data_IF_806889667925
#
_entry.id   IF_806889667925
#
_cell.length_a   1.000
_cell.length_b   1.000
_cell.length_c   1.000
_cell.angle_alpha   90.00
_cell.angle_beta   90.00
_cell.angle_gamma   90.00
#
_symmetry.space_group_name_H-M   'P 1'
#
loop_
_entity.id
_entity.type
_entity.pdbx_description
1 polymer ?
#
# COMPACT_ATOMS: atom_id res chain seq x y z
N UNK A 1 -22.38 -11.62 18.64
CA UNK A 1 -21.55 -10.91 18.56
C UNK A 1 -20.79 -11.44 17.17
N UNK A 2 -20.79 -10.06 16.64
CA UNK A 2 -19.76 -9.87 14.89
C UNK A 2 -18.11 -10.22 15.40
N UNK A 3 -17.71 -9.42 16.15
CA UNK A 3 -16.32 -9.34 16.64
C UNK A 3 -15.86 -10.65 17.29
N UNK A 4 -16.36 -11.18 18.33
CA UNK A 4 -15.36 -12.16 19.25
C UNK A 4 -16.69 -13.60 19.28
N UNK A 5 -16.51 -14.64 19.39
CA UNK A 5 -16.92 -16.00 19.50
C UNK A 5 -17.10 -15.91 20.96
N UNK A 6 -18.50 -16.45 20.79
CA UNK A 6 -19.25 -16.47 22.50
C UNK A 6 -18.64 -17.35 23.27
N UNK A 7 -18.04 -18.72 22.69
CA UNK A 7 -16.93 -19.46 23.23
C UNK A 7 -15.77 -18.93 24.12
N UNK A 8 -15.03 -18.27 23.27
CA UNK A 8 -13.92 -17.43 23.36
C UNK A 8 -14.61 -16.36 24.91
N UNK A 9 -15.38 -15.95 24.93
CA UNK A 9 -16.22 -15.00 25.69
C UNK A 9 -16.15 -16.08 26.98
N UNK A 10 -16.65 -16.87 27.31
CA UNK A 10 -17.45 -18.09 28.08
C UNK A 10 -15.94 -18.41 28.92
N UNK A 11 -14.77 -18.35 28.33
CA UNK A 11 -13.65 -19.16 28.59
C UNK A 11 -12.91 -18.46 29.84
N UNK A 12 -13.49 -16.52 30.21
CA UNK A 12 -12.90 -15.71 30.52
C UNK A 12 -13.86 -15.67 32.02
N UNK A 13 -15.50 -15.85 31.84
CA UNK A 13 -16.01 -15.67 33.02
C UNK A 13 -15.76 -16.87 34.42
N UNK A 14 -15.93 -16.41 35.55
CA UNK A 14 -15.51 -16.75 36.44
C UNK A 14 -16.98 -17.23 37.02
N UNK A 15 -18.03 -17.11 36.53
CA UNK A 15 -19.46 -17.29 37.01
C UNK A 15 -19.59 -18.71 36.41
N UNK A 16 -19.80 -20.03 36.97
CA UNK A 16 -19.78 -21.49 36.22
C UNK A 16 -21.47 -21.90 36.69
N UNK A 17 -22.03 -22.40 35.90
CA UNK A 17 -23.32 -23.16 35.90
C UNK A 17 -23.14 -23.78 37.19
N UNK A 18 -24.46 -23.41 38.33
CA UNK A 18 -24.88 -24.12 39.85
C UNK A 18 -24.11 -23.26 40.69
N UNK A 19 -23.71 -22.03 40.65
CA UNK A 19 -22.39 -21.11 41.39
C UNK A 19 -23.53 -20.23 41.87
N UNK A 20 -23.81 -19.74 43.11
CA UNK A 20 -24.80 -18.93 43.82
C UNK A 20 -24.08 -17.24 42.71
N UNK A 21 -24.85 -16.72 42.51
CA UNK A 21 -24.63 -15.50 41.62
C UNK A 21 -24.60 -13.95 42.67
N UNK A 22 -23.25 -13.80 42.81
CA UNK A 22 -22.82 -12.86 43.39
C UNK A 22 -22.27 -11.24 42.76
N UNK A 23 -22.68 -10.01 43.30
CA UNK A 23 -22.22 -9.05 42.89
C UNK A 23 -20.69 -8.65 42.58
N UNK A 24 -20.22 -9.31 43.29
CA UNK A 24 -18.67 -9.20 43.14
C UNK A 24 -17.84 -10.09 41.94
N UNK A 25 -18.25 -11.35 41.74
CA UNK A 25 -17.84 -12.15 40.59
C UNK A 25 -18.55 -11.49 39.31
N UNK A 26 -19.89 -11.01 39.48
CA UNK A 26 -20.50 -10.15 37.77
C UNK A 26 -19.48 -8.88 37.94
N UNK A 27 -19.14 -8.35 38.87
CA UNK A 27 -18.52 -7.02 38.53
C UNK A 27 -17.02 -7.22 37.72
N UNK A 28 -16.50 -8.34 38.55
CA UNK A 28 -14.76 -8.97 38.37
C UNK A 28 -15.76 -9.45 36.54
N UNK A 29 -16.14 -10.05 36.37
CA UNK A 29 -16.80 -10.72 34.78
C UNK A 29 -16.42 -9.26 34.08
N UNK A 30 -17.55 -8.05 33.98
CA UNK A 30 -18.13 -7.43 33.31
C UNK A 30 -16.07 -6.83 32.91
N UNK A 31 -15.41 -6.56 33.93
CA UNK A 31 -14.24 -5.80 33.69
C UNK A 31 -13.15 -6.73 32.98
N UNK A 32 -13.45 -8.15 33.23
CA UNK A 32 -12.22 -8.71 32.54
C UNK A 32 -13.05 -9.05 30.99
N UNK A 33 -14.32 -9.16 30.72
CA UNK A 33 -14.73 -8.65 29.32
C UNK A 33 -14.66 -7.78 28.65
N UNK A 34 -14.84 -6.44 29.60
CA UNK A 34 -14.30 -5.31 28.76
C UNK A 34 -13.04 -5.19 28.57
N UNK A 35 -11.80 -5.28 29.46
CA UNK A 35 -10.62 -5.57 29.12
C UNK A 35 -10.05 -6.28 28.03
N UNK A 36 -10.88 -7.68 27.93
CA UNK A 36 -10.57 -8.76 26.58
C UNK A 36 -10.80 -7.68 25.37
N UNK A 37 -12.05 -7.57 25.34
CA UNK A 37 -12.49 -6.47 24.04
C UNK A 37 -11.65 -5.06 23.59
N UNK A 38 -11.24 -4.45 24.81
CA UNK A 38 -10.21 -3.63 24.38
C UNK A 38 -8.98 -3.89 24.26
N UNK A 39 -8.36 -5.17 24.74
CA UNK A 39 -7.14 -5.35 24.28
C UNK A 39 -7.17 -6.30 23.09
N UNK A 40 -8.42 -6.77 22.32
CA UNK A 40 -8.21 -6.92 20.80
C UNK A 40 -8.36 -5.89 20.15
N UNK A 41 -8.53 -4.50 20.68
CA UNK A 41 -8.45 -3.13 19.58
C UNK A 41 -10.04 -2.60 19.49
N UNK A 42 -11.02 -3.41 19.92
CA UNK A 42 -12.20 -3.32 20.11
C UNK A 42 -13.05 -2.33 21.08
N UNK A 43 -12.63 -1.14 21.51
CA UNK A 43 -12.57 -0.20 22.59
C UNK A 43 -13.84 0.57 22.59
N UNK A 44 -14.76 0.50 21.72
CA UNK A 44 -15.86 0.52 21.59
C UNK A 44 -17.00 -0.52 22.40
N UNK A 45 -16.54 -1.67 22.51
CA UNK A 45 -17.56 -2.79 22.51
C UNK A 45 -17.75 -2.63 24.58
N UNK A 46 -18.88 -3.18 24.70
CA UNK A 46 -18.70 -3.11 26.52
C UNK A 46 -19.60 -3.93 26.87
N UNK A 47 -19.91 -4.32 28.02
CA UNK A 47 -21.32 -4.98 28.81
C UNK A 47 -21.78 -4.11 29.07
N UNK A 48 -23.42 -4.04 28.39
CA UNK A 48 -24.62 -2.94 29.06
C UNK A 48 -25.26 -3.46 29.60
N UNK A 49 -25.69 -5.07 30.06
CA UNK A 49 -26.60 -5.68 30.75
C UNK A 49 -26.16 -7.11 30.86
N UNK A 50 -26.29 -6.89 32.49
CA UNK A 50 -26.14 -9.01 32.84
C UNK A 50 -27.67 -9.08 33.51
N UNK A 51 -28.60 -9.92 32.82
CA UNK A 51 -30.18 -10.17 33.54
C UNK A 51 -29.93 -11.76 33.38
N UNK A 52 -30.33 -12.17 34.10
CA UNK A 52 -30.84 -13.94 34.75
C UNK A 52 -32.90 -13.93 34.14
N UNK A 53 -32.80 -14.93 33.43
CA UNK A 53 -33.91 -15.32 32.83
C UNK A 53 -34.81 -16.30 34.59
N UNK A 54 -35.97 -16.50 33.96
CA UNK A 54 -36.59 -17.22 34.83
C UNK A 54 -36.18 -19.10 34.84
N UNK A 55 -35.36 -19.08 34.14
CA UNK A 55 -34.54 -20.89 33.99
C UNK A 55 -33.40 -20.59 34.76
N UNK A 56 -32.70 -19.77 35.21
CA UNK A 56 -31.90 -19.64 35.50
C UNK A 56 -30.41 -19.77 34.71
N UNK A 57 -30.72 -18.69 33.49
CA UNK A 57 -29.60 -18.77 32.35
C UNK A 57 -29.15 -17.33 32.16
N UNK A 58 -27.93 -17.20 32.63
CA UNK A 58 -27.41 -16.00 33.09
C UNK A 58 -27.41 -15.16 30.95
N UNK A 59 -28.35 -14.09 30.59
CA UNK A 59 -27.73 -13.41 29.42
C UNK A 59 -26.67 -12.16 29.71
N UNK A 60 -25.47 -12.25 29.23
CA UNK A 60 -24.83 -11.12 29.06
C UNK A 60 -25.14 -10.20 27.92
N UNK A 61 -25.54 -9.02 28.05
CA UNK A 61 -25.77 -8.51 26.95
C UNK A 61 -23.99 -7.06 26.80
N UNK A 62 -23.97 -7.26 25.46
CA UNK A 62 -22.78 -6.46 24.47
C UNK A 62 -23.19 -5.51 23.58
N UNK A 63 -22.76 -4.63 23.76
CA UNK A 63 -22.77 -3.55 22.64
C UNK A 63 -21.05 -3.03 21.89
N UNK A 64 -21.18 -3.64 20.53
CA UNK A 64 -20.02 -3.44 19.95
C UNK A 64 -19.74 -2.48 19.84
N UNK A 65 -20.32 -1.62 18.96
CA UNK A 65 -20.00 -0.77 18.43
C UNK A 65 -19.66 -0.36 17.05
N UNK A 66 -20.37 -0.44 16.21
CA UNK A 66 -19.70 -0.47 14.64
C UNK A 66 -19.61 1.05 13.98
N UNK A 67 -18.74 0.86 12.53
CA UNK A 67 -18.72 1.77 12.01
C UNK A 67 -19.57 2.25 10.85
N UNK A 68 -20.74 3.36 11.49
CA UNK A 68 -21.54 4.04 10.93
C UNK A 68 -21.18 4.25 8.98
N UNK A 69 -20.55 5.25 9.21
CA UNK A 69 -19.93 5.75 7.78
C UNK A 69 -18.49 6.06 7.80
N UNK A 70 -17.81 6.31 6.69
CA UNK A 70 -16.56 6.84 6.94
C UNK A 70 -16.42 7.97 5.86
N UNK A 71 -16.83 9.18 6.39
CA UNK A 71 -16.19 10.04 5.16
C UNK A 71 -14.70 10.30 5.39
N UNK A 72 -14.23 10.77 3.84
CA UNK A 72 -13.32 11.57 3.51
C UNK A 72 -13.16 12.90 3.27
N UNK A 73 -11.91 13.51 3.70
CA UNK A 73 -12.18 15.07 3.47
C UNK A 73 -10.40 15.27 3.05
N UNK A 74 -10.39 16.35 2.29
CA UNK A 74 -9.41 16.91 2.00
C UNK A 74 -8.68 16.48 0.67
N UNK A 75 -9.34 15.59 0.20
CA UNK A 75 -8.64 15.32 -1.17
C UNK A 75 -9.28 15.15 -2.72
N UNK A 76 -8.91 16.32 -2.38
CA UNK A 76 -9.07 17.52 -4.07
C UNK A 76 -8.51 17.10 -5.36
N UNK A 77 -7.52 16.27 -5.41
CA UNK A 77 -6.80 15.39 -6.61
C UNK A 77 -7.11 14.26 -6.74
N UNK A 78 -6.98 13.61 -5.49
CA UNK A 78 -7.03 11.94 -5.09
C UNK A 78 -7.87 11.55 -5.25
N UNK A 79 -8.46 10.32 -5.86
CA UNK A 79 -10.02 9.72 -5.68
C UNK A 79 -10.52 9.15 -4.70
N UNK A 80 -11.65 9.58 -4.13
CA UNK A 80 -11.88 8.39 -2.49
C UNK A 80 -11.46 7.25 -2.78
N UNK A 81 -11.76 6.48 -3.84
CA UNK A 81 -11.38 4.63 -4.09
C UNK A 81 -9.80 4.75 -3.81
N UNK A 82 -9.37 5.38 -4.24
CA UNK A 82 -7.32 5.67 -3.84
C UNK A 82 -7.40 5.49 -2.43
N UNK A 83 -7.73 6.30 -1.07
CA UNK A 83 -7.71 5.84 -0.13
C UNK A 83 -8.75 4.68 0.38
N UNK A 84 -10.22 5.01 0.30
CA UNK A 84 -10.91 3.59 0.35
C UNK A 84 -10.85 2.04 0.43
N UNK A 85 -9.51 2.25 -0.63
CA UNK A 85 -8.45 0.63 -0.94
C UNK A 85 -7.70 0.13 -0.08
N UNK A 86 -7.07 1.48 0.95
CA UNK A 86 -6.40 1.23 1.53
C UNK A 86 -6.53 0.45 2.94
N UNK A 87 -8.17 1.23 3.04
CA UNK A 87 -8.69 0.61 5.06
C UNK A 87 -8.69 -0.94 4.79
N UNK A 88 -8.27 -1.29 6.08
CA UNK A 88 -8.43 -2.56 6.31
C UNK A 88 -9.79 -2.92 7.36
N UNK A 89 -10.86 -2.21 7.10
CA UNK A 89 -12.28 -2.43 7.53
C UNK A 89 -13.28 -1.55 6.99
N UNK A 90 -14.40 -2.31 6.96
CA UNK A 90 -15.77 -1.38 6.03
C UNK A 90 -16.82 -1.10 6.85
N UNK A 91 -17.35 -0.20 5.98
CA UNK A 91 -18.76 0.53 7.21
C UNK A 91 -19.84 -0.65 7.20
N UNK A 92 -20.06 -0.76 8.56
CA UNK A 92 -20.73 -1.95 8.98
C UNK A 92 -20.15 -2.71 9.99
N UNK A 93 -18.53 -2.90 9.66
CA UNK A 93 -17.92 -3.40 11.04
C UNK A 93 -17.53 -3.13 12.08
N UNK A 94 -17.01 -3.74 12.79
CA UNK A 94 -17.00 -3.09 14.37
C UNK A 94 -15.94 -2.34 14.44
N UNK A 95 -15.56 -1.34 15.01
CA UNK A 95 -14.96 -0.71 15.06
C UNK A 95 -13.96 -1.11 16.01
N UNK A 96 -12.57 -1.29 15.44
CA UNK A 96 -11.48 -1.79 15.65
C UNK A 96 -10.33 -0.97 15.71
N UNK A 97 -9.78 -0.16 16.93
CA UNK A 97 -8.46 1.04 16.78
C UNK A 97 -7.42 0.32 16.06
N UNK A 98 -7.12 -1.10 16.14
CA UNK A 98 -5.53 -1.71 15.07
C UNK A 98 -5.74 -1.63 14.12
N UNK A 99 -6.84 -1.81 13.14
CA UNK A 99 -7.55 -1.66 12.02
C UNK A 99 -7.53 -0.80 11.46
N UNK A 100 -7.79 0.59 12.44
CA UNK A 100 -8.26 2.12 12.05
C UNK A 100 -6.58 2.75 11.84
N UNK A 101 -5.99 2.27 13.00
CA UNK A 101 -4.50 2.76 12.53
C UNK A 101 -3.62 1.95 12.10
N UNK A 102 -3.97 1.05 11.46
CA UNK A 102 -3.43 0.32 10.20
C UNK A 102 -3.98 0.92 9.11
N UNK A 103 -4.64 0.72 8.99
CA UNK A 103 -5.43 1.61 7.70
C UNK A 103 -4.77 3.49 7.44
N UNK A 104 -4.61 3.93 8.31
CA UNK A 104 -4.18 5.47 8.20
C UNK A 104 -2.54 5.46 8.28
N UNK A 105 -2.03 4.14 8.44
CA UNK A 105 -0.65 3.88 8.19
C UNK A 105 -0.13 3.82 6.49
N UNK A 106 -1.43 2.91 6.19
CA UNK A 106 -1.47 2.47 5.03
C UNK A 106 -1.95 3.63 4.12
N UNK A 107 -2.75 4.57 4.16
CA UNK A 107 -2.65 5.98 3.57
C UNK A 107 -1.84 7.06 3.74
N UNK A 108 -0.97 7.06 4.86
CA UNK A 108 0.30 8.22 4.81
C UNK A 108 1.34 7.31 3.66
N UNK A 109 1.55 6.13 3.91
CA UNK A 109 2.53 5.30 3.23
C UNK A 109 2.35 4.92 1.46
N UNK A 110 1.21 5.51 0.96
CA UNK A 110 1.03 5.77 -0.50
C UNK A 110 1.79 6.81 -0.68
N UNK A 111 2.46 7.56 0.10
CA UNK A 111 3.14 9.10 -0.61
C UNK A 111 2.40 10.51 -1.13
N UNK A 112 1.09 9.92 -1.14
CA UNK A 112 0.40 11.26 -1.68
C UNK A 112 -0.35 12.14 -0.89
N UNK A 113 0.07 11.99 0.88
CA UNK A 113 -0.55 12.95 1.70
C UNK A 113 0.70 13.49 2.18
N UNK A 114 0.64 14.62 2.80
CA UNK A 114 1.43 14.98 4.17
C UNK A 114 1.25 14.71 5.18
N UNK A 115 0.00 14.62 5.47
CA UNK A 115 -0.65 14.25 6.66
C UNK A 115 -2.39 13.84 6.47
N UNK A 116 -2.34 12.84 7.24
CA UNK A 116 -3.64 12.08 7.48
C UNK A 116 -4.13 11.65 8.94
N UNK A 117 -5.01 12.42 9.15
CA UNK A 117 -5.64 12.61 10.23
C UNK A 117 -7.32 12.20 10.58
N UNK A 118 -7.21 11.29 11.45
CA UNK A 118 -9.03 11.07 12.06
C UNK A 118 -9.25 11.44 12.98
N UNK A 119 -11.01 11.45 12.96
CA UNK A 119 -11.55 12.27 14.10
C UNK A 119 -13.26 10.74 14.14
N UNK A 120 -13.51 10.86 15.21
CA UNK A 120 -14.13 9.66 15.67
C UNK A 120 -15.41 10.61 15.96
N UNK A 121 -16.78 10.79 15.44
CA UNK A 121 -18.01 11.25 15.86
C UNK A 121 -18.86 9.87 16.08
N UNK A 122 -20.12 10.28 17.08
CA UNK A 122 -21.04 9.09 17.70
C UNK A 122 -21.86 9.22 16.17
N UNK A 123 -22.65 8.60 16.46
CA UNK A 123 -23.13 7.37 15.24
C UNK A 123 -24.94 8.42 14.93
N UNK A 124 -25.16 8.71 13.85
CA UNK A 124 -26.48 10.07 14.08
C UNK A 124 -27.66 8.95 13.81
N UNK A 125 -27.61 6.94 13.66
CA UNK A 125 -28.68 6.15 13.86
C UNK A 125 -28.34 5.49 15.05
N UNK A 126 -27.28 5.08 15.44
CA UNK A 126 -27.16 4.60 16.78
C UNK A 126 -26.08 5.45 17.27
N UNK A 127 -25.99 5.16 18.73
CA UNK A 127 -25.38 6.70 19.38
C UNK A 127 -24.17 5.50 20.10
N UNK A 128 -24.23 4.08 19.77
CA UNK A 128 -22.99 3.05 20.07
C UNK A 128 -22.47 3.15 19.54
N UNK A 129 -22.74 3.70 17.83
CA UNK A 129 -21.52 3.40 16.69
C UNK A 129 -20.77 4.62 16.18
N UNK A 130 -19.92 4.60 15.72
CA UNK A 130 -18.68 5.83 14.99
C UNK A 130 -19.11 6.24 13.96
N UNK A 131 -19.33 7.61 13.42
CA UNK A 131 -18.81 8.16 12.36
C UNK A 131 -17.28 8.42 12.09
N UNK A 132 -16.54 7.67 11.46
CA UNK A 132 -14.92 7.88 11.05
C UNK A 132 -14.74 8.85 10.12
N UNK A 133 -14.29 10.19 10.04
CA UNK A 133 -13.63 10.94 9.11
C UNK A 133 -12.35 11.26 9.06
N UNK A 134 -11.94 10.60 8.24
CA UNK A 134 -10.52 10.65 7.53
C UNK A 134 -9.90 12.37 6.68
N UNK A 135 -9.23 13.17 7.75
CA UNK A 135 -9.21 14.68 6.89
C UNK A 135 -7.56 14.39 6.79
N UNK A 136 -7.45 14.44 4.90
CA UNK A 136 -6.25 14.18 4.24
C UNK A 136 -5.53 15.27 3.93
N UNK A 137 -4.61 15.33 3.98
CA UNK A 137 -3.86 16.90 3.00
C UNK A 137 -2.87 16.44 2.06
N UNK A 138 -3.33 16.98 0.91
CA UNK A 138 -2.15 16.61 -0.61
C UNK A 138 -1.26 17.30 -0.32
N UNK A 139 -0.37 16.53 -1.04
CA UNK A 139 1.12 16.99 -1.56
C UNK A 139 1.69 16.27 -2.60
N UNK A 140 2.55 17.33 -3.23
CA UNK A 140 2.85 16.81 -4.56
C UNK A 140 3.56 15.30 -4.91
N UNK A 141 2.98 14.67 -5.79
CA UNK A 141 3.00 13.19 -6.75
C UNK A 141 4.15 13.87 -7.51
N UNK A 142 4.41 14.53 -8.03
CA UNK A 142 5.09 14.69 -9.44
C UNK A 142 6.68 15.04 -9.37
N UNK A 143 7.60 14.81 -9.77
CA UNK A 143 9.06 14.85 -9.56
C UNK A 143 9.93 14.84 -10.77
N UNK A 144 11.05 15.96 -10.87
CA UNK A 144 11.65 16.19 -11.66
C UNK A 144 13.28 16.08 -11.18
N UNK A 145 13.73 15.11 -12.21
CA UNK A 145 15.56 14.93 -11.29
C UNK A 145 16.41 15.05 -12.65
N UNK A 146 17.61 15.97 -12.34
CA UNK A 146 18.24 16.48 -13.33
C UNK A 146 19.61 16.18 -12.76
N UNK A 147 20.65 15.58 -13.56
CA UNK A 147 22.15 15.02 -13.12
C UNK A 147 22.83 15.28 -14.59
N UNK A 148 23.45 14.70 -14.08
CA UNK A 148 24.98 15.00 -15.03
C UNK A 148 25.87 13.95 -14.15
N UNK A 149 26.58 12.94 -15.34
CA UNK A 149 27.51 11.75 -14.85
C UNK A 149 28.66 12.01 -16.03
N UNK A 150 30.36 11.60 -15.41
CA UNK A 150 31.18 11.18 -16.20
C UNK A 150 31.14 10.04 -16.09
N UNK A 151 31.81 9.15 -17.40
CA UNK A 151 32.55 7.90 -17.54
C UNK A 151 33.31 8.15 -18.46
N UNK A 152 34.39 7.17 -18.64
CA UNK A 152 35.59 7.26 -19.25
C UNK A 152 34.75 6.81 -20.89
N UNK A 153 34.31 5.67 -20.82
CA UNK A 153 33.67 5.13 -22.10
C UNK A 153 32.75 6.14 -22.42
N UNK A 154 31.62 6.57 -21.91
CA UNK A 154 30.58 7.44 -22.60
C UNK A 154 30.79 8.93 -22.72
N UNK A 155 31.70 9.57 -21.60
CA UNK A 155 32.01 10.85 -21.65
C UNK A 155 31.48 11.73 -20.62
N UNK A 156 30.50 12.81 -20.70
CA UNK A 156 29.67 13.42 -20.11
C UNK A 156 28.69 13.38 -20.27
N UNK A 157 27.43 12.94 -19.83
CA UNK A 157 26.46 12.56 -20.04
C UNK A 157 25.33 13.47 -19.24
N UNK A 158 24.13 13.88 -19.43
CA UNK A 158 23.17 14.43 -18.93
C UNK A 158 21.86 13.63 -18.55
N UNK A 159 21.31 13.59 -17.57
CA UNK A 159 20.06 12.76 -16.96
C UNK A 159 18.96 13.86 -16.52
N UNK A 160 17.79 13.05 -17.37
CA UNK A 160 16.58 14.07 -16.90
C UNK A 160 15.37 12.66 -16.74
N UNK A 161 15.19 13.24 -15.07
CA UNK A 161 13.98 12.16 -15.05
C UNK A 161 12.44 13.20 -14.84
N UNK A 162 11.54 12.34 -15.33
CA UNK A 162 10.09 12.87 -14.99
C UNK A 162 9.43 11.79 -14.29
N UNK A 163 8.67 11.61 -13.69
CA UNK A 163 7.87 10.86 -12.40
C UNK A 163 6.63 11.38 -12.13
N UNK A 164 5.34 11.14 -12.09
CA UNK A 164 4.27 11.60 -11.19
C UNK A 164 3.63 9.72 -10.67
N UNK A 165 3.37 10.15 -9.32
CA UNK A 165 2.83 8.41 -8.59
C UNK A 165 1.84 8.69 -8.51
N UNK A 166 0.47 9.58 -8.77
CA UNK A 166 -0.54 9.85 -8.32
C UNK A 166 -1.57 10.41 -9.94
N UNK A 167 -1.09 9.61 -10.87
CA UNK A 167 -1.68 10.21 -11.69
C UNK A 167 -2.96 10.40 -12.11
N UNK A 168 -2.87 11.90 -12.22
CA UNK A 168 -4.91 12.07 -12.28
C UNK A 168 -5.50 11.75 -10.79
N UNK A 169 -4.86 11.61 -10.06
CA UNK A 169 -5.53 11.32 -8.74
C UNK A 169 -6.03 9.26 -8.66
N UNK A 170 -5.74 9.14 -9.01
CA UNK A 170 -5.76 7.66 -9.64
C UNK A 170 -5.29 6.52 -8.91
N UNK A 171 -3.88 6.85 -8.53
CA UNK A 171 -2.53 6.21 -7.91
C UNK A 171 -2.07 5.87 -9.01
N UNK A 172 -1.96 5.98 -10.71
CA UNK A 172 -1.15 5.43 -11.57
C UNK A 172 -0.16 6.02 -11.72
N UNK A 173 1.14 5.56 -11.52
CA UNK A 173 2.44 5.92 -11.93
C UNK A 173 2.56 5.84 -12.96
N UNK A 174 3.69 6.82 -13.55
CA UNK A 174 4.19 7.26 -14.53
C UNK A 174 5.53 7.97 -14.73
N UNK A 175 6.56 7.43 -15.59
CA UNK A 175 7.88 7.76 -15.36
C UNK A 175 8.32 7.82 -16.86
N UNK A 176 9.20 8.72 -16.79
CA UNK A 176 10.28 9.03 -18.17
C UNK A 176 11.19 9.74 -17.69
N UNK A 177 12.57 8.54 -18.16
CA UNK A 177 13.80 8.53 -18.05
C UNK A 177 14.89 8.77 -19.18
N UNK A 178 15.14 9.63 -19.53
CA UNK A 178 15.96 10.25 -20.30
C UNK A 178 17.56 10.55 -20.06
N UNK A 179 18.61 9.92 -20.59
CA UNK A 179 20.18 9.73 -20.39
C UNK A 179 20.38 10.34 -22.25
N UNK A 180 21.59 11.63 -22.25
CA UNK A 180 21.50 12.14 -23.30
C UNK A 180 23.16 12.74 -23.34
N UNK A 181 23.86 13.34 -24.20
CA UNK A 181 25.07 13.33 -24.63
C UNK A 181 25.77 12.38 -24.35
N UNK A 182 27.39 12.02 -23.93
CA UNK A 182 28.02 11.40 -24.58
C UNK A 182 29.45 11.43 -25.63
N UNK A 183 30.10 10.99 -26.00
CA UNK A 183 31.05 10.84 -27.22
C UNK A 183 30.67 10.40 -28.56
N UNK A 184 29.44 9.43 -28.28
CA UNK A 184 28.53 9.76 -29.69
C UNK A 184 27.16 10.69 -29.63
N UNK A 185 27.47 11.35 -30.45
CA UNK A 185 26.14 11.94 -30.63
C UNK A 185 24.51 12.24 -30.68
N UNK A 186 24.93 10.31 -30.76
CA UNK A 186 23.83 10.12 -30.72
C UNK A 186 22.98 8.86 -29.37
N UNK A 187 23.58 9.51 -28.48
CA UNK A 187 22.85 9.22 -27.43
C UNK A 187 21.61 9.11 -26.45
N UNK A 188 20.24 8.32 -27.12
CA UNK A 188 19.54 9.06 -26.65
C UNK A 188 18.74 7.41 -25.96
N UNK A 189 18.84 7.30 -24.91
CA UNK A 189 18.88 6.31 -23.72
C UNK A 189 17.48 7.10 -23.00
N UNK A 190 16.18 6.19 -23.63
CA UNK A 190 15.42 6.68 -22.65
C UNK A 190 14.36 5.69 -22.57
N UNK A 191 13.75 5.90 -21.27
CA UNK A 191 12.73 4.84 -20.45
C UNK A 191 11.19 5.30 -20.56
N UNK A 192 10.28 4.75 -20.49
CA UNK A 192 8.95 5.37 -20.48
C UNK A 192 8.50 3.85 -19.65
N UNK A 193 7.74 4.46 -18.68
CA UNK A 193 7.13 3.25 -17.53
C UNK A 193 5.99 3.63 -17.20
N UNK A 194 4.83 2.74 -17.09
CA UNK A 194 3.35 3.17 -16.54
C UNK A 194 3.11 1.75 -15.34
N UNK A 195 2.37 2.55 -14.18
CA UNK A 195 2.05 1.33 -13.62
C UNK A 195 0.14 1.44 -13.22
N UNK A 196 -0.29 0.46 -12.73
CA UNK A 196 -1.49 0.64 -12.59
C UNK A 196 -1.64 -0.24 -11.41
N UNK A 197 -1.83 0.39 -10.18
CA UNK A 197 -1.74 -0.49 -8.87
C UNK A 197 -3.34 -0.80 -8.60
N UNK A 198 -3.50 -1.47 -7.70
CA UNK A 198 -5.20 -2.11 -7.51
C UNK A 198 -5.57 -2.52 -8.90
N UNK A 199 -5.29 -3.35 -9.91
CA UNK A 199 -6.08 -3.92 -10.70
C UNK A 199 -7.37 -4.12 -10.23
N UNK A 200 -7.87 -5.25 -9.19
CA UNK A 200 -8.35 -6.04 -9.17
C UNK A 200 -8.46 -5.43 -7.16
N UNK A 201 -9.56 -5.64 -6.88
CA UNK A 201 -10.01 -5.81 -5.07
C UNK A 201 -8.73 -6.35 -4.52
N UNK A 202 -7.98 -6.90 -4.65
CA UNK A 202 -6.92 -8.00 -3.29
C UNK A 202 -5.76 -6.77 -3.99
N UNK A 203 -5.66 -6.01 -4.89
CA UNK A 203 -4.62 -4.69 -5.13
C UNK A 203 -3.28 -5.18 -5.96
N UNK A 204 -3.43 -6.30 -7.05
CA UNK A 204 -2.55 -7.18 -8.26
C UNK A 204 -2.80 -5.48 -9.16
N UNK A 205 -1.04 -5.75 -9.55
CA UNK A 205 -0.97 -4.08 -10.36
C UNK A 205 -0.61 -4.98 -12.16
N UNK A 206 -0.62 -4.02 -12.46
CA UNK A 206 0.28 -4.20 -14.22
C UNK A 206 0.74 -3.26 -14.60
N UNK A 207 2.38 -3.39 -14.84
CA UNK A 207 2.77 -2.47 -15.53
C UNK A 207 3.68 -2.57 -16.61
N UNK A 208 3.71 -1.35 -17.43
CA UNK A 208 5.07 -1.37 -18.76
C UNK A 208 5.36 -0.69 -18.81
N UNK A 209 6.59 -0.69 -19.69
CA UNK A 209 7.80 -0.51 -19.76
C UNK A 209 8.17 -0.67 -20.81
N UNK A 210 8.39 0.44 -22.12
CA UNK A 210 8.89 0.36 -23.08
C UNK A 210 10.47 1.11 -22.68
N UNK A 211 11.97 0.82 -23.68
CA UNK A 211 13.00 1.60 -23.51
C UNK A 211 13.86 1.67 -25.22
N UNK A 212 14.18 2.61 -24.86
CA UNK A 212 14.99 2.12 -26.24
C UNK A 212 16.87 2.74 -25.35
N UNK A 213 17.57 1.67 -25.90
CA UNK A 213 18.98 1.94 -24.68
C UNK A 213 20.72 1.71 -25.95
N UNK A 214 21.32 3.00 -26.24
CA UNK A 214 22.45 2.52 -26.91
C UNK A 214 23.55 2.92 -26.04
N UNK A 215 24.60 1.73 -25.88
CA UNK A 215 25.84 2.25 -25.35
C UNK A 215 27.11 1.44 -26.17
N UNK A 216 27.86 2.25 -26.19
CA UNK A 216 29.47 1.90 -26.34
C UNK A 216 29.96 0.80 -24.97
N UNK A 217 30.56 -0.63 -26.24
CA UNK A 217 31.20 -1.21 -25.17
C UNK A 217 32.93 -1.54 -26.19
N UNK A 218 34.01 -1.48 -25.22
CA UNK A 218 35.27 -1.55 -25.88
C UNK A 218 35.77 -2.94 -25.04
N UNK A 219 36.14 -3.61 -26.23
CA UNK A 219 37.47 -5.18 -25.90
C UNK A 219 38.46 -4.97 -25.24
N UNK A 220 38.63 -5.38 -24.53
CA UNK A 220 40.54 -5.45 -23.77
C UNK A 220 40.97 -6.46 -24.45
N UNK A 221 42.63 -6.57 -24.58
CA UNK A 221 43.19 -7.99 -24.60
C UNK A 221 43.69 -7.59 -22.96
N UNK A 222 44.71 -8.95 -23.41
CA UNK A 222 45.55 -9.19 -21.87
C UNK A 222 46.03 -8.30 -21.05
N UNK A 223 46.70 -7.55 -22.01
CA UNK A 223 47.34 -5.82 -22.21
C UNK A 223 47.17 -4.83 -21.64
N UNK A 224 45.57 -4.75 -21.33
CA UNK A 224 44.92 -2.99 -20.97
C UNK A 224 44.44 -2.53 -22.75
N UNK A 225 44.95 -3.00 -23.81
CA UNK A 225 44.66 -2.20 -25.20
C UNK A 225 43.40 -2.25 -25.49
N UNK A 226 42.71 -1.43 -26.28
CA UNK A 226 41.30 -1.76 -26.80
C UNK A 226 41.84 -2.37 -27.93
N UNK A 227 40.95 -3.68 -28.25
CA UNK A 227 41.06 -4.59 -29.67
C UNK A 227 39.44 -4.15 -30.38
N UNK A 228 38.56 -3.78 -29.95
CA UNK A 228 37.76 -4.11 -30.56
C UNK A 228 36.55 -2.56 -29.95
N UNK A 229 35.73 -1.83 -30.88
CA UNK A 229 34.86 -0.55 -30.02
C UNK A 229 33.65 -1.13 -31.02
N UNK A 230 32.65 -1.40 -30.22
CA UNK A 230 31.09 -1.76 -30.99
C UNK A 230 29.80 -0.94 -30.39
N UNK A 231 28.91 -0.65 -30.97
CA UNK A 231 27.85 0.50 -30.66
C UNK A 231 26.79 -1.04 -30.56
N UNK A 232 26.09 -0.55 -29.25
CA UNK A 232 24.67 -1.78 -29.17
C UNK A 232 23.83 -1.13 -28.73
N UNK A 233 22.63 -1.11 -29.85
CA UNK A 233 21.43 -0.90 -29.80
C UNK A 233 20.35 -1.63 -29.36
N UNK A 234 19.46 -1.17 -27.95
CA UNK A 234 19.18 -2.11 -27.82
C UNK A 234 17.40 -1.45 -27.55
N UNK A 235 16.34 -1.90 -28.50
CA UNK A 235 14.93 -1.37 -28.26
C UNK A 235 13.93 -2.68 -27.73
N UNK A 236 13.21 -2.92 -26.78
CA UNK A 236 12.40 -3.45 -25.86
C UNK A 236 11.01 -2.96 -25.37
N UNK A 237 10.45 -3.77 -24.32
CA UNK A 237 9.64 -3.45 -23.98
C UNK A 237 9.10 -4.61 -22.92
N UNK A 238 8.40 -4.44 -22.06
CA UNK A 238 7.88 -5.66 -21.02
C UNK A 238 6.90 -5.31 -20.51
N UNK A 239 5.89 -6.15 -20.10
CA UNK A 239 4.86 -6.02 -19.11
C UNK A 239 5.21 -6.91 -17.87
N UNK A 240 4.85 -6.44 -16.77
CA UNK A 240 4.67 -7.09 -15.10
C UNK A 240 3.50 -7.29 -14.86
N UNK A 241 2.88 -8.20 -14.21
CA UNK A 241 1.93 -8.49 -13.51
C UNK A 241 2.40 -8.90 -12.01
N UNK A 242 1.55 -7.93 -10.87
CA UNK A 242 2.01 -8.14 -10.05
C UNK A 242 1.22 -8.69 -8.67
N UNK A 243 0.87 -9.84 -8.27
CA UNK A 243 -0.06 -10.43 -7.35
C UNK A 243 0.44 -10.21 -6.18
N UNK A 244 -0.67 -9.90 -5.34
CA UNK A 244 -0.62 -9.60 -3.91
C UNK A 244 -0.97 -10.74 -2.81
N UNK A 245 0.00 -11.82 -2.65
CA UNK A 245 0.05 -12.88 -1.44
C UNK A 245 -0.80 -12.62 -0.45
N UNK A 246 -0.33 -11.37 0.39
CA UNK A 246 0.04 -11.20 1.65
C UNK A 246 0.06 -9.59 1.71
N UNK A 247 -0.04 -8.71 3.19
CA UNK A 247 0.32 -7.42 2.73
C UNK A 247 1.45 -7.13 2.88
N UNK A 248 2.72 -8.12 3.19
CA UNK A 248 4.20 -8.05 3.36
C UNK A 248 4.78 -9.03 1.79
N UNK A 249 3.97 -9.48 1.61
CA UNK A 249 4.23 -10.58 0.08
C UNK A 249 3.64 -10.58 -1.06
N UNK A 250 4.43 -10.38 -2.25
CA UNK A 250 3.90 -10.24 -3.71
C UNK A 250 4.63 -10.32 -4.38
N UNK A 251 4.51 -11.31 -5.62
CA UNK A 251 5.22 -12.11 -6.86
C UNK A 251 4.96 -11.44 -7.78
N UNK A 252 6.04 -11.24 -8.64
CA UNK A 252 5.71 -10.62 -10.20
C UNK A 252 6.12 -11.31 -11.12
N UNK A 253 5.34 -11.41 -11.91
CA UNK A 253 6.11 -11.88 -13.59
C UNK A 253 6.07 -11.42 -14.67
N UNK A 254 7.14 -10.80 -15.51
CA UNK A 254 7.72 -9.89 -16.70
C UNK A 254 7.76 -11.09 -17.78
N UNK A 255 7.32 -9.86 -18.60
CA UNK A 255 7.53 -10.56 -19.74
C UNK A 255 7.91 -9.32 -20.71
N UNK A 256 8.99 -9.74 -21.28
CA UNK A 256 9.62 -9.10 -22.38
C UNK A 256 10.23 -9.41 -23.73
N UNK A 257 10.51 -8.25 -24.33
CA UNK A 257 10.95 -8.53 -25.86
C UNK A 257 11.83 -7.29 -25.94
N UNK A 258 12.75 -7.54 -26.57
CA UNK A 258 14.16 -7.06 -26.93
C UNK A 258 14.36 -7.11 -27.97
N UNK A 259 14.98 -5.98 -29.44
CA UNK A 259 15.80 -6.60 -30.44
C UNK A 259 16.87 -5.50 -30.05
N UNK A 260 18.19 -6.28 -30.08
CA UNK A 260 19.57 -5.66 -30.29
C UNK A 260 20.45 -5.66 -31.43
N UNK A 261 20.44 -4.57 -31.47
CA UNK A 261 21.60 -4.33 -33.23
C UNK A 261 22.79 -4.01 -32.48
N UNK A 262 24.07 -3.92 -33.37
CA UNK A 262 24.80 -3.49 -33.61
C UNK A 262 25.02 -2.49 -34.75
N UNK A 263 25.45 -1.58 -34.24
CA UNK A 263 25.49 -0.18 -34.83
C UNK A 263 26.33 0.34 -35.84
N UNK A 264 27.94 0.11 -34.84
CA UNK A 264 29.40 0.31 -35.59
C UNK A 264 30.31 -0.92 -34.81
N UNK A 265 31.48 -1.23 -35.54
CA UNK A 265 32.17 -2.19 -34.73
C UNK A 265 33.28 -2.42 -35.55
N UNK A 266 34.54 -1.78 -34.93
CA UNK A 266 35.93 -1.60 -35.13
C UNK A 266 36.98 -2.35 -34.59
N UNK A 267 37.85 -3.29 -35.39
CA UNK A 267 38.61 -3.92 -34.95
C UNK A 267 38.02 -5.17 -34.18
N UNK A 268 39.39 -6.11 -34.51
CA UNK A 268 38.93 -7.64 -34.40
C UNK A 268 38.41 -8.79 -35.38
N UNK A 269 38.57 -9.68 -35.30
CA UNK A 269 38.12 -10.56 -36.40
C UNK A 269 36.78 -10.85 -36.80
N UNK A 270 36.64 -10.63 -38.30
CA UNK A 270 35.00 -10.30 -38.48
C UNK A 270 34.22 -12.36 -38.00
#
# INVERSE_FOLDING_TARGET
NDSVKSEDLEKILHIQPGTVLNSTIVSKDIFELNRYYANQGYILSHVTAVNMDENGILHIGISEGHVERIDIKGNKKTKDRVIRRELRFKQGDVFNRNLASRSIERIYNTGYFEDVNVRLFQGEKNANDVIMEIDVAEQKTGSVTVGAGYSQSDGLVGILGLSETNLRGTGDKVALNWEFGGKTHSNKNYTFSYTHPWLNSHGDSIGMSIYDREAEYDDYDGKGNTVSEYRKKTTGGNVTYGRVRSEYVSDYVTLETKKTKYLSHEGGPN
#
